data_IF_227252967948
#
_entry.id   IF_227252967948
#
_cell.length_a   1.000
_cell.length_b   1.000
_cell.length_c   1.000
_cell.angle_alpha   90.00
_cell.angle_beta   90.00
_cell.angle_gamma   90.00
#
_symmetry.space_group_name_H-M   'P 1'
#
loop_
_entity.id
_entity.type
_entity.pdbx_description
1 polymer ?
#
# COMPACT_ATOMS: atom_id res chain seq x y z
N UNK A 1 -39.31 48.39 -15.08
CA UNK A 1 -39.04 47.35 -13.41
C UNK A 1 -39.68 46.02 -14.07
N UNK A 2 -38.40 45.22 -14.70
CA UNK A 2 -39.15 43.03 -14.72
C UNK A 2 -38.05 43.22 -13.88
N UNK A 3 -38.82 42.66 -12.88
CA UNK A 3 -38.52 41.95 -11.56
C UNK A 3 -38.03 40.54 -12.47
N UNK A 4 -36.68 39.81 -12.16
CA UNK A 4 -35.76 38.40 -12.23
C UNK A 4 -36.39 37.82 -11.50
N UNK A 5 -37.34 36.72 -11.69
CA UNK A 5 -37.80 35.53 -10.99
C UNK A 5 -36.96 34.47 -10.68
N UNK A 6 -35.60 34.95 -10.27
CA UNK A 6 -34.68 33.91 -10.22
C UNK A 6 -35.17 33.51 -8.55
N UNK A 7 -35.91 32.27 -8.24
CA UNK A 7 -36.07 31.26 -7.32
C UNK A 7 -36.01 30.13 -7.70
N UNK A 8 -35.10 28.95 -7.91
CA UNK A 8 -34.85 28.20 -6.84
C UNK A 8 -35.44 26.89 -6.84
N UNK A 9 -35.34 25.84 -7.54
CA UNK A 9 -35.45 24.70 -7.54
C UNK A 9 -34.13 24.01 -7.84
N UNK A 10 -33.26 24.49 -6.80
CA UNK A 10 -32.01 23.36 -6.93
C UNK A 10 -32.06 22.58 -5.85
N UNK A 11 -32.46 21.00 -6.51
CA UNK A 11 -32.31 19.90 -4.93
C UNK A 11 -31.61 20.47 -4.21
N UNK A 12 -31.77 20.27 -2.66
CA UNK A 12 -31.08 20.25 -1.67
C UNK A 12 -30.14 19.43 -1.47
N UNK A 13 -28.99 19.77 -1.61
CA UNK A 13 -27.55 19.54 -1.38
C UNK A 13 -27.53 17.92 -0.50
N UNK A 14 -27.41 16.54 -0.71
CA UNK A 14 -27.36 15.63 -0.07
C UNK A 14 -26.36 15.04 0.24
N UNK A 15 -25.51 14.27 1.61
CA UNK A 15 -24.44 13.97 1.82
C UNK A 15 -24.03 12.94 0.63
N UNK A 16 -24.96 12.02 0.03
CA UNK A 16 -24.61 11.65 -1.56
C UNK A 16 -24.39 12.10 -2.64
N UNK A 17 -24.52 13.63 -2.79
CA UNK A 17 -24.31 13.93 -3.63
C UNK A 17 -22.76 15.20 -3.51
N UNK A 18 -22.85 15.28 -1.99
CA UNK A 18 -21.46 16.17 -1.79
C UNK A 18 -20.06 14.86 -2.25
N UNK A 19 -20.68 13.78 -1.78
CA UNK A 19 -19.71 12.20 -1.70
C UNK A 19 -19.10 12.36 -2.75
N UNK A 20 -20.18 11.86 -3.81
CA UNK A 20 -20.30 11.71 -5.49
C UNK A 20 -19.46 12.61 -6.28
N UNK A 21 -19.66 14.15 -5.53
CA UNK A 21 -18.98 15.38 -6.60
C UNK A 21 -17.69 15.24 -5.48
N UNK A 22 -17.48 15.08 -4.54
CA UNK A 22 -16.33 15.19 -3.98
C UNK A 22 -15.17 13.79 -4.90
N UNK A 23 -15.19 12.71 -5.11
CA UNK A 23 -15.00 11.44 -6.11
C UNK A 23 -14.85 11.90 -7.36
N UNK A 24 -15.65 12.55 -7.95
CA UNK A 24 -15.73 13.11 -9.21
C UNK A 24 -13.86 14.79 -9.17
N UNK A 25 -14.20 15.43 -8.20
CA UNK A 25 -13.67 16.38 -8.57
C UNK A 25 -12.38 16.72 -7.85
N UNK A 26 -12.54 15.86 -7.05
CA UNK A 26 -11.02 15.79 -6.01
C UNK A 26 -9.78 15.17 -7.10
N UNK A 27 -8.88 15.86 -7.38
CA UNK A 27 -7.68 16.33 -7.52
C UNK A 27 -6.44 16.27 -6.90
N UNK A 28 -5.10 15.39 -7.08
CA UNK A 28 -3.94 15.35 -6.58
C UNK A 28 -3.43 16.32 -5.95
N UNK A 29 -2.59 16.37 -5.12
CA UNK A 29 -2.00 17.24 -4.97
C UNK A 29 -1.32 18.60 -5.47
N UNK A 30 -1.00 17.91 -6.86
CA UNK A 30 -0.34 18.92 -8.05
C UNK A 30 -1.54 18.90 -9.37
N UNK A 31 -2.96 18.76 -8.91
CA UNK A 31 -4.07 19.16 -9.63
C UNK A 31 -4.15 18.53 -10.95
N UNK A 32 -3.13 17.65 -11.37
CA UNK A 32 -2.52 16.68 -12.48
C UNK A 32 -3.63 15.48 -12.85
N UNK A 33 -4.33 15.41 -11.87
CA UNK A 33 -4.80 13.59 -11.90
C UNK A 33 -6.16 13.48 -10.62
N UNK A 34 -7.12 13.45 -11.55
CA UNK A 34 -8.28 12.71 -10.60
C UNK A 34 -7.84 11.90 -9.81
N UNK A 35 -8.84 11.51 -8.50
CA UNK A 35 -8.50 10.03 -7.81
C UNK A 35 -8.42 8.71 -8.71
N UNK A 36 -7.63 7.74 -8.06
CA UNK A 36 -6.89 6.76 -9.18
C UNK A 36 -8.62 5.33 -8.64
N UNK A 37 -8.84 4.67 -9.27
CA UNK A 37 -9.92 3.80 -9.12
C UNK A 37 -9.80 2.76 -8.05
N UNK A 38 -9.04 2.45 -7.43
CA UNK A 38 -8.51 1.61 -6.06
C UNK A 38 -9.00 3.11 -5.06
N UNK A 39 -8.55 3.85 -4.72
CA UNK A 39 -9.10 4.96 -4.22
C UNK A 39 -10.19 5.13 -3.86
N UNK A 40 -10.96 5.28 -5.44
CA UNK A 40 -12.26 5.60 -5.35
C UNK A 40 -13.22 4.38 -5.18
N UNK A 41 -13.09 3.49 -5.03
CA UNK A 41 -13.56 1.87 -4.37
C UNK A 41 -13.73 2.04 -2.78
N UNK A 42 -12.18 2.74 -2.36
CA UNK A 42 -12.14 2.08 -0.99
C UNK A 42 -12.98 3.51 -0.37
N UNK A 43 -12.89 4.61 -0.97
CA UNK A 43 -14.11 5.47 -0.57
C UNK A 43 -15.47 5.03 -0.43
N UNK A 44 -15.86 4.58 -1.33
CA UNK A 44 -16.97 4.04 -1.88
C UNK A 44 -17.46 2.84 -0.70
N UNK A 45 -16.72 2.15 -0.86
CA UNK A 45 -16.48 1.04 0.40
C UNK A 45 -16.74 1.33 1.79
N UNK A 46 -16.08 2.38 2.46
CA UNK A 46 -16.01 2.35 3.73
C UNK A 46 -17.20 3.66 4.06
N UNK A 47 -17.29 4.59 2.92
CA UNK A 47 -18.04 5.93 3.29
C UNK A 47 -19.81 5.10 3.40
N UNK A 48 -20.04 3.85 2.13
CA UNK A 48 -21.26 3.81 1.54
C UNK A 48 -21.55 2.30 2.53
N UNK A 49 -20.73 1.77 3.32
CA UNK A 49 -20.96 0.83 4.20
C UNK A 49 -21.03 1.23 5.35
N UNK A 50 -20.73 1.77 6.19
CA UNK A 50 -20.25 2.93 7.39
C UNK A 50 -21.57 4.35 7.95
N UNK A 51 -21.58 4.63 6.85
CA UNK A 51 -22.82 6.18 6.92
C UNK A 51 -23.74 5.76 5.83
N UNK A 52 -24.42 4.78 5.73
CA UNK A 52 -25.38 4.48 4.87
C UNK A 52 -26.93 5.33 5.29
N UNK A 53 -26.41 5.35 6.42
CA UNK A 53 -28.12 5.99 6.88
C UNK A 53 -27.83 7.71 6.85
N UNK A 54 -26.91 7.83 6.33
CA UNK A 54 -26.77 9.59 5.96
C UNK A 54 -27.09 9.84 4.87
N UNK A 55 -26.47 8.75 3.93
CA UNK A 55 -25.82 9.15 2.49
C UNK A 55 -27.01 9.88 2.17
N UNK A 56 -28.54 9.63 2.17
CA UNK A 56 -29.57 10.68 1.61
C UNK A 56 -30.02 11.41 2.13
N UNK A 57 -29.62 11.76 3.16
CA UNK A 57 -30.35 12.76 3.90
C UNK A 57 -29.76 14.06 3.76
N UNK A 58 -30.52 15.77 3.43
CA UNK A 58 -29.80 16.82 3.15
C UNK A 58 -28.64 17.03 3.96
N UNK A 59 -27.72 18.17 3.32
CA UNK A 59 -26.54 18.00 4.08
C UNK A 59 -26.78 19.21 5.55
N UNK A 60 -28.03 19.79 6.04
CA UNK A 60 -28.52 20.22 7.04
C UNK A 60 -28.67 18.94 8.42
N UNK A 61 -29.37 18.00 8.10
CA UNK A 61 -29.49 17.04 8.72
C UNK A 61 -29.00 16.40 9.16
N UNK A 62 -27.94 16.00 7.89
CA UNK A 62 -26.47 15.48 8.43
C UNK A 62 -25.71 16.51 9.20
N UNK A 63 -25.65 17.61 9.17
CA UNK A 63 -24.86 18.32 10.22
C UNK A 63 -25.02 18.24 11.49
N UNK A 64 -26.65 18.45 11.75
CA UNK A 64 -27.20 18.04 13.25
C UNK A 64 -27.25 16.80 13.59
N UNK A 65 -27.18 15.22 12.60
CA UNK A 65 -26.69 14.41 13.27
C UNK A 65 -25.62 14.26 13.55
N UNK A 66 -24.59 14.37 12.96
CA UNK A 66 -23.46 14.54 13.49
C UNK A 66 -22.62 15.80 14.09
N UNK A 67 -23.10 14.85 15.68
CA UNK A 67 -22.87 16.18 16.75
C UNK A 67 -21.41 15.28 16.98
N UNK A 68 -20.54 16.43 17.99
CA UNK A 68 -19.49 16.04 18.20
C UNK A 68 -19.34 14.58 19.08
N UNK A 69 -20.44 14.07 20.07
CA UNK A 69 -20.69 13.22 20.35
C UNK A 69 -20.99 11.96 19.23
N UNK A 70 -21.96 11.61 18.74
CA UNK A 70 -21.92 11.10 17.57
C UNK A 70 -20.99 10.88 17.29
N UNK A 71 -20.31 11.87 16.44
CA UNK A 71 -18.78 11.99 15.48
C UNK A 71 -17.91 10.27 16.57
N UNK A 72 -17.91 10.85 18.11
CA UNK A 72 -17.11 10.06 18.37
C UNK A 72 -17.43 8.72 18.88
N UNK A 73 -18.80 8.33 18.82
CA UNK A 73 -19.03 7.17 19.14
C UNK A 73 -19.27 6.21 18.16
N UNK A 74 -19.40 7.00 16.91
CA UNK A 74 -19.23 6.68 16.14
C UNK A 74 -17.72 6.10 15.67
N UNK A 75 -16.99 6.73 15.82
CA UNK A 75 -15.33 6.40 15.45
C UNK A 75 -15.09 4.85 16.39
N UNK A 76 -15.60 5.59 17.78
CA UNK A 76 -15.06 3.80 18.99
C UNK A 76 -15.95 3.00 17.80
N UNK A 77 -17.43 2.83 17.53
CA UNK A 77 -17.71 1.12 17.21
C UNK A 77 -17.39 0.77 16.09
N UNK A 78 -17.00 1.74 15.22
CA UNK A 78 -15.84 1.07 13.84
C UNK A 78 -14.40 0.96 14.45
N UNK A 79 -13.97 1.78 15.53
CA UNK A 79 -12.88 0.94 16.12
C UNK A 79 -12.57 -0.78 16.55
N UNK A 80 -14.09 -0.56 17.44
CA UNK A 80 -14.39 -1.85 18.14
C UNK A 80 -15.14 -3.34 17.40
N UNK A 81 -15.56 -2.48 16.38
CA UNK A 81 -16.15 -4.01 15.42
C UNK A 81 -15.56 -4.05 14.47
N UNK A 82 -14.48 -3.14 13.93
CA UNK A 82 -13.60 -3.18 12.33
C UNK A 82 -12.38 -2.96 12.63
N UNK A 83 -11.52 -3.01 13.70
CA UNK A 83 -10.05 -2.53 13.91
C UNK A 83 -9.85 -0.82 14.28
N UNK A 84 -8.45 -0.30 14.44
CA UNK A 84 -8.10 0.46 14.54
C UNK A 84 -7.64 1.60 13.18
N UNK A 85 -7.08 0.43 12.53
CA UNK A 85 -6.97 1.41 11.42
C UNK A 85 -7.99 1.49 10.44
N UNK A 86 -9.53 0.60 10.24
CA UNK A 86 -10.76 0.89 9.88
C UNK A 86 -11.14 2.37 10.69
N UNK A 87 -11.35 2.77 11.51
CA UNK A 87 -11.66 3.48 12.30
C UNK A 87 -10.81 5.22 11.99
N UNK A 88 -9.92 4.76 12.16
CA UNK A 88 -8.63 5.81 10.83
C UNK A 88 -8.94 6.19 9.78
N UNK A 89 -8.67 5.25 8.77
CA UNK A 89 -9.57 5.91 7.63
C UNK A 89 -10.31 6.18 7.36
N UNK A 90 -11.34 5.65 7.66
CA UNK A 90 -13.07 6.14 7.65
C UNK A 90 -12.72 7.60 8.19
N UNK A 91 -12.60 8.05 9.25
CA UNK A 91 -13.19 8.85 9.14
C UNK A 91 -12.26 10.18 8.86
N UNK A 92 -10.43 9.84 8.51
CA UNK A 92 -9.56 10.60 7.49
C UNK A 92 -10.44 10.76 6.31
N UNK A 93 -10.92 9.68 5.70
CA UNK A 93 -11.75 10.26 4.27
C UNK A 93 -13.61 11.27 4.50
N UNK A 94 -14.01 10.69 5.79
CA UNK A 94 -15.02 11.37 5.84
C UNK A 94 -14.30 12.74 5.95
N UNK A 95 -13.29 13.41 6.67
CA UNK A 95 -12.70 14.76 7.33
C UNK A 95 -12.62 15.14 5.59
N UNK A 96 -11.84 14.53 4.45
CA UNK A 96 -11.74 14.99 3.86
C UNK A 96 -13.06 15.33 2.66
N UNK A 97 -13.74 14.58 2.90
CA UNK A 97 -15.25 14.91 2.07
C UNK A 97 -15.78 16.40 2.76
N UNK A 98 -15.96 16.34 4.45
CA UNK A 98 -16.18 17.71 4.91
C UNK A 98 -15.75 18.67 4.56
N UNK A 99 -14.33 18.57 4.53
CA UNK A 99 -13.45 19.86 4.14
C UNK A 99 -13.58 20.24 2.48
N UNK A 100 -14.01 19.36 1.55
CA UNK A 100 -14.23 19.75 0.44
C UNK A 100 -15.55 20.54 0.36
N UNK A 101 -16.55 19.51 1.48
CA UNK A 101 -18.18 20.68 1.05
C UNK A 101 -18.02 22.22 1.94
N UNK A 102 -17.06 22.28 2.78
CA UNK A 102 -16.71 23.69 3.33
C UNK A 102 -16.30 24.67 2.41
N UNK A 103 -15.75 24.44 1.24
CA UNK A 103 -15.61 25.05 0.60
C UNK A 103 -17.35 25.58 -0.66
N UNK A 104 -17.58 24.27 -1.01
CA UNK A 104 -18.84 24.14 -1.85
C UNK A 104 -20.27 25.03 -1.52
N UNK A 105 -20.29 24.52 0.17
CA UNK A 105 -21.62 24.86 1.29
C UNK A 105 -21.31 25.30 2.37
N UNK A 106 -20.99 26.55 2.60
CA UNK A 106 -20.01 27.18 3.51
C UNK A 106 -21.34 28.07 4.81
N UNK A 107 -22.41 27.34 3.99
CA UNK A 107 -23.63 28.32 4.91
C UNK A 107 -24.24 27.05 5.53
N UNK A 108 -24.23 25.68 5.29
CA UNK A 108 -24.44 24.96 5.89
C UNK A 108 -23.16 23.88 6.87
N UNK A 109 -22.07 23.67 5.86
CA UNK A 109 -21.52 23.12 6.73
C UNK A 109 -20.29 24.19 6.92
N UNK A 110 -20.21 24.82 8.22
CA UNK A 110 -19.60 25.98 9.26
C UNK A 110 -18.34 25.25 9.87
N UNK A 111 -18.46 23.93 10.19
CA UNK A 111 -17.13 23.78 10.90
C UNK A 111 -17.50 21.82 10.30
N UNK A 112 -15.92 21.70 10.26
CA UNK A 112 -15.53 19.60 9.36
C UNK A 112 -16.65 19.30 11.34
N UNK A 113 -17.46 18.24 10.84
CA UNK A 113 -17.51 17.46 12.20
C UNK A 113 -16.63 16.79 12.66
N UNK A 114 -15.91 15.35 12.13
CA UNK A 114 -14.40 15.17 12.48
C UNK A 114 -13.59 15.97 13.11
N UNK A 115 -14.05 17.18 13.35
CA UNK A 115 -12.76 18.25 14.16
C UNK A 115 -13.01 17.62 15.57
N UNK A 116 -13.95 17.19 16.18
CA UNK A 116 -14.39 16.75 17.34
C UNK A 116 -13.65 15.78 18.02
N UNK A 117 -13.06 14.53 16.96
CA UNK A 117 -12.18 14.01 17.46
C UNK A 117 -10.55 14.36 17.54
N UNK A 118 -10.32 15.64 16.87
CA UNK A 118 -9.46 16.15 17.11
C UNK A 118 -8.96 17.52 18.50
N UNK A 119 -10.46 18.16 18.75
CA UNK A 119 -10.73 18.74 20.19
C UNK A 119 -9.96 17.99 21.14
N UNK A 120 -10.92 17.24 20.71
CA UNK A 120 -11.26 15.97 22.13
C UNK A 120 -9.79 15.03 22.64
N UNK A 121 -9.02 15.00 22.01
CA UNK A 121 -7.78 14.04 21.44
C UNK A 121 -8.07 12.87 21.27
N UNK A 122 -8.93 12.50 21.27
CA UNK A 122 -9.70 10.94 21.23
C UNK A 122 -9.42 10.11 19.35
N UNK A 123 -8.85 10.47 19.13
CA UNK A 123 -8.04 10.04 17.51
C UNK A 123 -7.54 8.97 17.99
N UNK A 124 -7.83 7.84 17.63
CA UNK A 124 -7.24 6.31 17.76
C UNK A 124 -5.94 5.93 16.86
N UNK A 125 -4.52 6.14 18.00
CA UNK A 125 -3.50 5.62 17.69
C UNK A 125 -3.33 4.10 17.16
N UNK A 126 -2.48 4.05 15.55
CA UNK A 126 -2.52 2.98 15.27
C UNK A 126 -1.10 2.44 15.52
N UNK A 127 0.13 1.22 15.85
CA UNK A 127 0.80 1.31 16.28
C UNK A 127 1.36 1.22 14.62
N UNK A 128 2.85 1.40 14.55
CA UNK A 128 3.15 0.64 13.10
C UNK A 128 3.28 -0.94 12.94
N UNK A 129 3.00 -1.29 12.02
CA UNK A 129 3.18 -2.89 12.32
C UNK A 129 4.46 -3.31 11.78
N UNK A 130 4.66 -3.74 12.87
CA UNK A 130 6.17 -4.55 12.49
C UNK A 130 6.26 -6.25 11.93
N UNK A 131 4.90 -6.58 11.28
CA UNK A 131 4.72 -7.62 10.56
C UNK A 131 5.99 -8.12 9.84
N UNK A 132 6.86 -8.84 9.82
CA UNK A 132 7.79 -8.96 8.89
C UNK A 132 8.89 -10.77 9.39
N UNK A 133 9.50 -11.61 8.99
CA UNK A 133 9.81 -12.83 9.16
C UNK A 133 11.41 -12.05 10.17
N UNK A 134 10.85 -12.63 11.33
CA UNK A 134 11.53 -12.38 12.41
C UNK A 134 12.51 -13.24 13.22
N UNK A 135 12.70 -14.69 12.36
CA UNK A 135 13.76 -15.70 12.95
C UNK A 135 14.09 -16.55 12.48
N UNK A 136 15.42 -17.33 12.40
CA UNK A 136 15.46 -18.15 11.68
C UNK A 136 14.14 -18.90 11.51
N UNK A 137 13.57 -19.39 12.24
CA UNK A 137 12.40 -20.44 12.61
C UNK A 137 11.07 -19.55 11.55
N UNK A 138 11.33 -18.25 11.18
CA UNK A 138 10.14 -17.98 10.70
C UNK A 138 10.24 -18.11 9.24
N UNK A 139 11.21 -18.03 8.99
CA UNK A 139 12.09 -17.55 7.38
C UNK A 139 11.92 -19.34 7.20
N UNK A 140 12.16 -20.52 7.47
CA UNK A 140 11.76 -21.86 7.10
C UNK A 140 11.03 -21.60 7.54
N UNK A 141 9.41 -21.73 8.66
CA UNK A 141 8.44 -22.42 7.85
C UNK A 141 7.93 -21.36 6.68
N UNK A 142 8.27 -20.04 6.80
CA UNK A 142 7.80 -19.49 5.29
C UNK A 142 8.09 -20.38 4.16
N UNK A 143 9.24 -20.40 4.25
CA UNK A 143 9.85 -21.42 2.85
C UNK A 143 9.04 -22.18 2.52
N UNK A 144 9.15 -23.53 3.90
CA UNK A 144 8.14 -24.79 3.33
C UNK A 144 6.94 -24.32 3.14
N UNK A 145 6.31 -23.74 4.01
CA UNK A 145 4.64 -23.21 3.42
C UNK A 145 4.66 -22.78 2.04
N UNK A 146 5.94 -22.04 1.43
CA UNK A 146 5.29 -21.21 0.18
C UNK A 146 5.75 -22.25 -0.80
N UNK A 147 6.90 -23.30 -0.55
CA UNK A 147 7.17 -24.37 -1.79
C UNK A 147 6.17 -25.18 -1.64
N UNK A 148 5.10 -25.26 -0.73
CA UNK A 148 4.37 -26.62 -0.85
C UNK A 148 3.06 -26.28 -1.65
N UNK A 149 3.37 -24.75 -2.14
CA UNK A 149 1.99 -24.04 -3.13
C UNK A 149 2.24 -24.31 -4.72
N UNK A 150 1.13 -24.02 -4.88
CA UNK A 150 1.37 -23.73 -7.07
C UNK A 150 2.88 -23.05 -7.02
N UNK A 151 3.57 -23.49 -8.27
CA UNK A 151 4.91 -22.75 -8.46
C UNK A 151 4.41 -21.61 -9.10
N UNK A 152 3.40 -21.04 -9.47
CA UNK A 152 3.52 -19.71 -9.83
C UNK A 152 3.17 -18.62 -8.71
N UNK A 153 2.46 -19.45 -7.35
CA UNK A 153 2.55 -18.63 -6.12
C UNK A 153 3.70 -18.89 -5.33
N UNK A 154 4.04 -19.92 -5.04
CA UNK A 154 6.07 -20.04 -4.90
C UNK A 154 6.83 -19.14 -5.27
N UNK A 155 6.96 -18.62 -6.26
CA UNK A 155 7.58 -18.01 -7.26
C UNK A 155 7.34 -16.37 -7.16
N UNK A 156 5.74 -16.17 -7.12
CA UNK A 156 5.69 -14.54 -6.79
C UNK A 156 6.11 -14.24 -5.67
N UNK A 157 5.69 -14.99 -4.36
CA UNK A 157 5.89 -14.95 -3.37
C UNK A 157 7.66 -14.74 -2.99
N UNK A 158 8.27 -15.61 -3.53
CA UNK A 158 9.68 -15.31 -4.03
C UNK A 158 10.32 -14.41 -4.27
N UNK A 159 9.68 -14.22 -5.66
CA UNK A 159 9.85 -12.99 -5.74
C UNK A 159 9.43 -11.80 -5.64
N UNK A 160 8.63 -11.77 -4.75
CA UNK A 160 8.42 -10.41 -3.93
C UNK A 160 9.00 -10.44 -2.99
N UNK A 161 9.59 -11.12 -2.26
CA UNK A 161 10.67 -11.23 -1.04
C UNK A 161 11.90 -10.81 -1.69
N UNK A 162 12.66 -11.23 -2.63
CA UNK A 162 13.87 -10.83 -3.56
C UNK A 162 14.32 -9.69 -3.98
N UNK A 163 12.86 -8.93 -4.71
CA UNK A 163 12.75 -7.83 -4.99
C UNK A 163 12.11 -6.48 -4.26
N UNK A 164 11.90 -6.62 -3.16
CA UNK A 164 11.03 -5.48 -2.44
C UNK A 164 9.97 -4.88 -2.45
N UNK A 165 9.35 -5.50 -4.07
CA UNK A 165 8.54 -4.48 -4.47
C UNK A 165 7.17 -4.80 -4.09
N UNK A 166 6.03 -3.86 -4.13
CA UNK A 166 4.80 -4.24 -3.60
C UNK A 166 4.22 -5.14 -3.96
N UNK A 167 3.28 -6.13 -3.14
CA UNK A 167 2.94 -7.15 -3.40
C UNK A 167 2.01 -7.24 -4.84
N UNK A 168 1.50 -6.10 -4.72
CA UNK A 168 0.83 -5.92 -6.45
C UNK A 168 1.46 -5.69 -7.53
N UNK A 169 2.58 -5.18 -7.28
CA UNK A 169 3.60 -5.07 -8.99
C UNK A 169 4.40 -6.37 -8.75
N UNK A 170 4.86 -6.66 -7.82
CA UNK A 170 5.02 -8.17 -8.10
C UNK A 170 4.28 -8.98 -8.95
N UNK A 171 3.42 -9.31 -8.20
CA UNK A 171 2.15 -9.47 -9.00
C UNK A 171 1.29 -9.98 -9.91
N UNK A 172 1.59 -8.37 -10.77
CA UNK A 172 1.44 -7.34 -11.64
C UNK A 172 2.70 -7.62 -12.76
N UNK A 173 3.57 -8.59 -12.83
CA UNK A 173 4.66 -8.03 -13.75
C UNK A 173 4.19 -9.45 -14.63
N UNK A 174 4.43 -8.30 -16.43
CA UNK A 174 4.23 -8.55 -17.51
C UNK A 174 5.71 -9.21 -18.02
N UNK A 175 5.47 -10.00 -19.65
CA UNK A 175 6.91 -10.54 -20.20
C UNK A 175 7.30 -9.05 -20.48
N UNK A 176 6.92 -8.45 -21.03
CA UNK A 176 7.02 -7.19 -21.69
C UNK A 176 7.71 -6.31 -20.94
N UNK A 177 7.57 -6.27 -19.77
CA UNK A 177 8.23 -5.38 -18.53
C UNK A 177 9.65 -6.16 -18.16
N UNK A 178 9.63 -7.25 -18.52
CA UNK A 178 11.31 -7.76 -18.27
C UNK A 178 11.86 -7.90 -19.40
N UNK A 179 13.61 -7.05 -19.41
CA UNK A 179 14.21 -6.99 -20.49
C UNK A 179 16.04 -8.31 -19.91
N UNK A 180 15.56 -9.10 -19.89
CA UNK A 180 16.84 -10.14 -19.73
C UNK A 180 18.11 -9.61 -20.15
N UNK A 181 18.54 -9.39 -20.95
CA UNK A 181 19.64 -8.88 -21.51
C UNK A 181 20.04 -7.74 -20.53
N UNK A 182 19.47 -6.84 -20.52
CA UNK A 182 19.75 -5.59 -19.32
C UNK A 182 19.33 -5.86 -17.84
N UNK A 183 19.14 -7.16 -17.71
CA UNK A 183 18.16 -7.89 -16.61
C UNK A 183 17.74 -6.94 -15.42
N UNK A 184 16.51 -6.20 -16.07
CA UNK A 184 15.78 -5.28 -15.23
C UNK A 184 14.56 -5.91 -15.76
N UNK A 185 13.63 -5.50 -14.36
CA UNK A 185 12.17 -4.97 -14.54
C UNK A 185 11.40 -3.78 -14.53
N UNK A 186 10.95 -2.91 -15.66
CA UNK A 186 10.02 -1.70 -15.38
C UNK A 186 9.06 -2.01 -15.70
N UNK A 187 8.53 -1.30 -14.79
CA UNK A 187 6.88 -1.14 -14.57
C UNK A 187 6.69 0.57 -14.49
N UNK A 188 7.19 0.90 -15.03
CA UNK A 188 6.80 2.88 -15.04
C UNK A 188 5.59 2.74 -15.98
N UNK A 189 5.38 1.57 -16.70
CA UNK A 189 3.74 2.06 -17.11
C UNK A 189 2.66 2.06 -15.74
N UNK A 190 2.85 1.58 -14.57
CA UNK A 190 1.89 1.35 -13.78
C UNK A 190 2.09 2.69 -12.92
N UNK A 191 2.89 3.53 -13.07
CA UNK A 191 2.57 5.07 -13.15
C UNK A 191 2.16 6.14 -13.57
N UNK A 192 0.65 6.31 -13.40
CA UNK A 192 0.41 7.40 -14.00
C UNK A 192 0.32 8.84 -12.83
N UNK A 193 0.64 9.09 -12.18
CA UNK A 193 0.74 9.76 -10.87
C UNK A 193 2.51 10.11 -10.06
N UNK A 194 2.55 8.93 -9.87
CA UNK A 194 4.34 9.27 -9.67
C UNK A 194 5.93 9.09 -10.30
N UNK A 195 6.22 10.28 -10.38
CA UNK A 195 7.05 10.57 -11.38
C UNK A 195 8.70 9.75 -11.21
N UNK A 196 8.77 8.81 -10.45
CA UNK A 196 9.46 8.18 -9.92
C UNK A 196 9.85 6.44 -9.87
N UNK A 197 8.97 6.12 -10.42
CA UNK A 197 8.91 4.32 -10.54
C UNK A 197 9.85 4.39 -11.84
N UNK A 198 11.30 3.94 -11.22
CA UNK A 198 12.15 3.01 -12.21
C UNK A 198 12.13 1.62 -12.58
N UNK A 199 12.53 1.06 -13.72
CA UNK A 199 13.17 -0.04 -14.22
C UNK A 199 14.17 -0.15 -12.82
N UNK A 200 13.79 -1.80 -12.14
CA UNK A 200 14.64 -2.25 -11.10
C UNK A 200 15.81 -3.21 -11.58
N UNK A 201 16.89 -3.77 -11.07
CA UNK A 201 17.63 -4.26 -11.58
C UNK A 201 16.58 -5.76 -10.82
N UNK A 202 17.40 -6.84 -12.06
CA UNK A 202 17.24 -8.43 -11.32
C UNK A 202 18.73 -8.73 -10.83
N UNK A 203 18.41 -9.32 -9.40
CA UNK A 203 19.24 -10.48 -8.90
C UNK A 203 19.30 -11.42 -9.41
N UNK A 204 20.30 -12.34 -9.27
CA UNK A 204 20.35 -14.21 -9.76
C UNK A 204 19.46 -14.83 -9.38
N UNK A 205 18.78 -14.37 -8.20
CA UNK A 205 17.40 -15.61 -7.66
C UNK A 205 16.14 -15.18 -8.42
N UNK A 206 15.98 -13.79 -9.01
CA UNK A 206 14.92 -13.40 -9.24
C UNK A 206 15.23 -13.70 -11.22
N UNK A 207 16.35 -13.53 -11.73
CA UNK A 207 16.74 -13.83 -12.71
C UNK A 207 16.05 -15.45 -13.26
N UNK A 208 16.58 -16.27 -12.07
CA UNK A 208 16.25 -17.56 -11.71
C UNK A 208 14.91 -17.89 -12.02
N UNK A 209 14.01 -17.47 -11.19
CA UNK A 209 12.59 -17.46 -11.58
C UNK A 209 12.13 -16.98 -12.38
N UNK A 210 12.57 -16.40 -13.02
CA UNK A 210 12.20 -15.58 -14.54
C UNK A 210 12.18 -16.36 -15.24
N UNK A 211 13.96 -17.25 -15.62
CA UNK A 211 14.07 -17.80 -16.89
C UNK A 211 13.10 -19.51 -16.56
N UNK A 212 12.89 -19.79 -14.83
CA UNK A 212 11.97 -21.19 -15.08
C UNK A 212 10.74 -20.60 -15.86
N UNK A 213 10.04 -19.66 -15.36
CA UNK A 213 8.49 -19.14 -15.75
C UNK A 213 8.43 -18.60 -17.01
N UNK A 214 9.64 -18.38 -17.51
CA UNK A 214 9.92 -18.36 -19.40
C UNK A 214 9.80 -19.58 -20.03
N UNK A 215 10.74 -20.85 -19.25
CA UNK A 215 10.23 -21.90 -19.81
C UNK A 215 9.33 -23.09 -19.50
N UNK A 216 8.38 -22.41 -18.73
CA UNK A 216 6.47 -22.73 -18.30
C UNK A 216 5.63 -22.23 -19.19
N UNK A 217 6.57 -21.14 -19.64
CA UNK A 217 5.45 -20.02 -20.16
C UNK A 217 4.42 -20.59 -21.06
N UNK A 218 2.99 -20.47 -20.95
CA UNK A 218 1.91 -20.83 -22.09
C UNK A 218 2.07 -20.11 -23.07
N UNK A 219 0.92 -20.42 -24.38
CA UNK A 219 1.39 -19.16 -25.35
C UNK A 219 0.64 -17.96 -25.37
N UNK A 220 -0.25 -17.95 -24.53
CA UNK A 220 -1.40 -16.72 -24.34
C UNK A 220 -1.22 -16.32 -22.73
N UNK A 221 -0.26 -16.11 -22.43
CA UNK A 221 0.49 -16.22 -20.70
C UNK A 221 1.47 -14.81 -21.08
N UNK A 222 0.28 -13.84 -20.99
CA UNK A 222 0.84 -12.29 -20.53
C UNK A 222 1.28 -11.68 -19.19
N UNK A 223 1.38 -12.50 -18.21
CA UNK A 223 2.20 -11.78 -16.76
C UNK A 223 2.69 -13.01 -16.91
N UNK A 224 3.69 -12.98 -15.90
CA UNK A 224 4.75 -13.51 -15.75
C UNK A 224 3.95 -14.72 -14.73
N UNK A 225 3.42 -14.60 -13.95
CA UNK A 225 2.49 -14.85 -12.95
C UNK A 225 0.78 -15.08 -12.76
N UNK A 226 0.90 -16.03 -14.12
CA UNK A 226 -0.44 -15.84 -14.62
C UNK A 226 -1.64 -16.71 -14.12
N UNK A 227 -2.59 -16.12 -13.46
CA UNK A 227 -3.80 -17.02 -12.89
C UNK A 227 -4.61 -17.26 -13.86
N UNK A 228 -5.43 -18.61 -13.86
CA UNK A 228 -6.53 -19.14 -14.73
C UNK A 228 -7.62 -17.84 -14.48
N UNK A 229 -8.15 -17.38 -15.42
CA UNK A 229 -9.28 -15.84 -15.86
C UNK A 229 -10.23 -16.45 -14.88
N UNK A 230 -10.76 -18.11 -14.41
CA UNK A 230 -11.98 -17.96 -13.94
C UNK A 230 -11.91 -17.74 -12.11
N UNK A 231 -10.21 -17.73 -11.88
CA UNK A 231 -9.98 -18.10 -10.52
C UNK A 231 -9.27 -15.86 -10.35
N UNK A 232 -9.49 -15.42 -11.45
CA UNK A 232 -8.95 -13.83 -11.07
C UNK A 232 -9.52 -13.37 -12.25
N UNK A 233 -10.00 -11.79 -11.99
CA UNK A 233 -10.30 -10.79 -12.74
C UNK A 233 -9.24 -10.22 -13.14
N UNK A 234 -7.94 -10.08 -12.74
CA UNK A 234 -6.80 -9.53 -13.00
C UNK A 234 -5.61 -10.22 -13.91
N UNK A 235 -6.17 -11.29 -14.38
CA UNK A 235 -5.36 -12.32 -14.94
C UNK A 235 -3.95 -12.99 -14.70
N UNK A 236 -4.06 -12.04 -13.25
CA UNK A 236 -2.27 -12.66 -12.72
C UNK A 236 -2.91 -13.24 -11.38
N UNK A 237 -1.51 -13.40 -10.22
CA UNK A 237 -1.96 -14.13 -8.92
C UNK A 237 -2.24 -13.18 -8.12
N UNK A 238 -3.08 -13.22 -6.80
CA UNK A 238 -3.37 -12.25 -6.04
C UNK A 238 -2.77 -12.73 -4.76
N UNK A 239 -1.76 -12.54 -4.11
CA UNK A 239 -1.17 -12.37 -2.62
C UNK A 239 -1.92 -12.02 -1.78
N UNK A 240 -2.48 -12.93 -0.85
CA UNK A 240 -3.57 -12.58 -0.10
C UNK A 240 -2.61 -12.87 1.86
N UNK A 241 -3.23 -11.95 2.34
CA UNK A 241 -2.72 -12.19 3.58
C UNK A 241 -3.60 -13.25 4.29
N UNK A 242 -4.62 -13.27 4.21
CA UNK A 242 -5.30 -14.52 5.22
C UNK A 242 -4.85 -16.01 4.66
N UNK A 243 -4.77 -16.03 3.66
CA UNK A 243 -4.01 -17.66 2.70
C UNK A 243 -2.50 -17.64 3.51
N UNK A 244 -1.75 -16.57 3.35
CA UNK A 244 -0.56 -16.58 3.88
C UNK A 244 -0.49 -17.07 5.01
N UNK A 245 -1.41 -16.79 6.28
CA UNK A 245 -1.16 -16.59 7.48
C UNK A 245 -1.91 -18.19 7.87
N UNK A 246 -2.81 -18.30 7.29
CA UNK A 246 -3.71 -19.98 6.66
C UNK A 246 -2.34 -20.85 6.50
N UNK A 247 -1.64 -20.79 6.05
CA UNK A 247 -0.50 -22.04 5.99
C UNK A 247 0.74 -21.39 6.51
N UNK A 248 0.96 -20.39 7.05
CA UNK A 248 2.46 -20.44 7.90
C UNK A 248 2.05 -20.62 9.14
N UNK A 249 0.94 -20.47 9.74
CA UNK A 249 0.58 -19.94 10.93
C UNK A 249 1.25 -18.54 11.86
N UNK A 250 1.78 -17.64 10.73
CA UNK A 250 2.12 -16.61 11.32
C UNK A 250 1.77 -15.42 10.91
N UNK A 251 1.91 -14.36 11.69
CA UNK A 251 1.09 -13.21 11.87
C UNK A 251 2.12 -12.14 10.48
N UNK A 252 1.91 -12.60 9.27
CA UNK A 252 2.53 -12.72 7.88
C UNK A 252 1.34 -11.60 7.15
N UNK A 253 1.98 -10.58 6.60
CA UNK A 253 1.46 -10.15 4.96
C UNK A 253 2.19 -10.72 3.52
N UNK A 254 1.76 -10.21 2.45
CA UNK A 254 2.47 -10.19 1.27
C UNK A 254 3.51 -8.82 1.85
N UNK A 255 3.09 -7.67 2.18
CA UNK A 255 3.45 -6.69 2.75
C UNK A 255 4.71 -6.78 3.27
N UNK A 256 4.63 -7.91 4.17
CA UNK A 256 5.48 -8.64 5.42
C UNK A 256 7.27 -8.37 4.26
N UNK A 257 6.74 -9.29 3.10
CA UNK A 257 8.08 -9.84 2.38
C UNK A 257 9.30 -8.51 2.17
N UNK A 258 8.21 -7.30 1.84
CA UNK A 258 9.28 -5.95 1.64
C UNK A 258 9.49 -5.78 2.54
N UNK A 259 8.74 -5.76 3.76
CA UNK A 259 9.76 -5.46 5.08
C UNK A 259 10.99 -5.84 5.83
N UNK A 260 10.79 -7.15 5.33
CA UNK A 260 11.64 -8.31 5.45
C UNK A 260 13.29 -8.00 4.65
N UNK A 261 12.95 -7.14 3.53
CA UNK A 261 13.57 -6.96 2.63
C UNK A 261 14.28 -5.46 2.67
N UNK A 262 13.89 -4.76 3.60
CA UNK A 262 13.96 -3.84 3.62
C UNK A 262 14.81 -3.76 4.92
N UNK A 263 14.35 -4.86 5.92
CA UNK A 263 15.18 -4.98 7.25
C UNK A 263 16.70 -5.48 7.17
N UNK A 264 16.78 -6.38 6.04
CA UNK A 264 17.70 -7.17 5.46
C UNK A 264 18.97 -6.37 5.36
N UNK A 265 18.20 -5.42 4.17
CA UNK A 265 19.40 -4.32 3.92
C UNK A 265 19.81 -3.38 4.90
N UNK A 266 19.09 -3.33 5.95
CA UNK A 266 19.40 -2.13 7.22
C UNK A 266 20.55 -2.80 8.04
N UNK A 267 20.32 -4.54 8.09
CA UNK A 267 20.95 -5.24 8.46
C UNK A 267 22.56 -4.90 7.95
N UNK A 268 22.57 -5.74 6.61
CA UNK A 268 23.69 -5.70 6.08
C UNK A 268 24.77 -3.99 5.97
N UNK A 269 24.18 -2.61 6.80
CA UNK A 269 24.69 -1.33 6.12
C UNK A 269 24.72 -1.21 5.41
N UNK A 270 23.58 -1.18 4.41
CA UNK A 270 23.23 -0.50 3.42
C UNK A 270 22.92 0.94 3.23
N UNK A 271 22.99 1.89 2.72
CA UNK A 271 22.74 2.58 2.75
C UNK A 271 21.32 3.20 2.77
N UNK A 272 20.48 3.95 3.22
CA UNK A 272 18.90 4.13 3.33
C UNK A 272 18.72 4.52 2.02
N UNK A 273 19.15 5.11 1.28
CA UNK A 273 18.79 5.96 0.01
C UNK A 273 19.05 4.55 -1.17
N UNK A 274 20.03 3.61 -0.87
CA UNK A 274 19.86 2.36 -1.78
C UNK A 274 18.56 1.58 -1.66
N UNK A 275 18.37 1.52 -0.45
CA UNK A 275 16.81 0.62 -0.14
C UNK A 275 15.79 1.09 -0.30
N UNK A 276 15.79 2.55 -0.32
CA UNK A 276 14.38 3.24 -0.66
C UNK A 276 14.52 3.49 -2.42
N UNK A 277 15.64 3.86 -3.05
CA UNK A 277 15.57 3.39 -4.76
C UNK A 277 15.41 1.82 -5.12
N UNK A 278 16.01 0.75 -4.37
CA UNK A 278 15.34 -0.84 -4.13
C UNK A 278 14.26 -0.68 -4.19
N UNK A 279 13.23 0.06 -3.19
CA UNK A 279 11.84 -0.06 -3.15
C UNK A 279 11.01 0.59 -3.57
N UNK A 280 11.50 1.65 -4.32
CA UNK A 280 10.57 2.69 -5.23
C UNK A 280 10.17 3.47 -3.72
N UNK A 281 10.75 3.79 -3.06
CA UNK A 281 10.06 4.70 -2.05
C UNK A 281 10.45 5.78 -2.38
N UNK A 282 9.66 6.91 -2.96
CA UNK A 282 9.70 8.37 -3.31
C UNK A 282 9.94 9.09 -2.32
N UNK A 283 10.80 9.92 -1.39
CA UNK A 283 11.08 11.29 -1.04
C UNK A 283 10.48 12.41 -2.34
N UNK A 284 9.63 12.63 -2.09
CA UNK A 284 8.93 13.93 -2.94
C UNK A 284 9.62 14.62 -3.95
N UNK A 285 10.77 14.72 -4.15
CA UNK A 285 12.27 15.23 -4.19
C UNK A 285 12.88 15.43 -5.71
N UNK A 286 12.80 14.40 -6.35
CA UNK A 286 14.12 14.13 -7.36
C UNK A 286 13.47 13.85 -8.69
N UNK A 287 13.77 14.33 -9.20
CA UNK A 287 13.76 14.38 -10.65
C UNK A 287 14.62 13.88 -11.48
N UNK A 288 14.53 12.85 -11.98
CA UNK A 288 15.97 12.34 -12.30
C UNK A 288 15.45 11.88 -13.77
N UNK A 289 16.59 12.93 -14.31
CA UNK A 289 17.00 13.20 -15.93
C UNK A 289 17.26 11.61 -16.72
N UNK A 290 17.23 10.86 -17.62
CA UNK A 290 16.99 9.38 -18.17
C UNK A 290 18.58 8.83 -18.61
N UNK A 291 19.82 10.02 -18.29
CA UNK A 291 20.81 9.90 -17.84
C UNK A 291 21.25 9.00 -16.53
N UNK A 292 20.38 9.68 -15.30
CA UNK A 292 20.39 9.10 -14.08
C UNK A 292 20.08 7.88 -14.02
N UNK A 293 19.25 7.18 -14.83
CA UNK A 293 18.73 6.21 -14.25
C UNK A 293 19.55 5.02 -14.74
N UNK A 294 20.36 5.42 -15.60
CA UNK A 294 21.43 3.86 -15.95
C UNK A 294 22.36 3.69 -15.01
N UNK A 295 22.89 5.05 -14.58
CA UNK A 295 23.78 5.01 -13.19
C UNK A 295 23.32 4.71 -11.92
N UNK A 296 21.66 4.91 -12.10
CA UNK A 296 20.69 4.85 -10.41
C UNK A 296 20.80 2.70 -11.05
N UNK A 297 20.98 2.39 -11.63
CA UNK A 297 20.66 0.92 -12.08
C UNK A 297 21.94 0.28 -11.61
N UNK A 298 22.45 0.38 -12.41
CA UNK A 298 24.54 -0.16 -12.52
C UNK A 298 24.63 -0.25 -10.80
N UNK A 299 24.49 1.15 -9.82
CA UNK A 299 24.46 1.36 -8.65
C UNK A 299 23.66 0.22 -7.77
N UNK A 300 22.62 0.18 -8.06
CA UNK A 300 21.44 -0.97 -7.04
C UNK A 300 21.36 -2.06 -7.08
N UNK A 301 22.19 -2.59 -8.63
CA UNK A 301 22.42 -3.84 -8.55
C UNK A 301 23.53 -4.83 -7.30
N UNK A 302 24.66 -4.31 -6.69
CA UNK A 302 25.25 -4.85 -6.24
C UNK A 302 24.60 -4.82 -4.59
N UNK A 303 23.66 -3.74 -4.20
CA UNK A 303 22.92 -3.74 -2.94
C UNK A 303 21.96 -4.95 -2.70
N UNK A 304 21.09 -4.63 -3.90
CA UNK A 304 20.13 -6.08 -4.25
C UNK A 304 20.94 -7.04 -4.27
N UNK A 305 21.85 -7.50 -4.76
CA UNK A 305 22.39 -9.09 -4.91
C UNK A 305 22.84 -9.22 -3.45
N UNK A 306 23.87 -8.18 -2.66
CA UNK A 306 23.65 -8.60 -1.10
C UNK A 306 22.55 -9.22 -0.68
N UNK A 307 21.55 -8.17 -0.89
CA UNK A 307 20.36 -8.85 -0.01
C UNK A 307 19.84 -9.80 -0.24
N UNK A 308 19.92 -10.30 -1.33
CA UNK A 308 19.17 -11.34 -2.22
C UNK A 308 19.89 -12.74 -1.48
N UNK A 309 21.60 -12.91 -1.77
CA UNK A 309 22.15 -13.67 -1.18
C UNK A 309 22.57 -13.52 0.41
N UNK A 310 22.18 -12.48 1.43
CA UNK A 310 21.83 -13.23 2.54
C UNK A 310 20.00 -13.93 2.39
N UNK A 311 19.71 -13.33 1.95
CA UNK A 311 18.26 -13.71 2.09
C UNK A 311 18.31 -15.42 2.12
N UNK A 312 18.57 -15.90 0.72
CA UNK A 312 18.83 -16.50 0.10
C UNK A 312 19.51 -17.67 1.18
N UNK A 313 20.59 -17.11 1.40
CA UNK A 313 21.41 -18.05 2.88
C UNK A 313 20.35 -18.52 3.93
N UNK A 314 19.63 -17.49 4.50
CA UNK A 314 18.63 -17.60 5.72
C UNK A 314 17.54 -18.69 4.93
N UNK A 315 17.22 -18.68 4.25
CA UNK A 315 16.50 -19.41 3.55
C UNK A 315 16.70 -20.64 3.36
N UNK A 316 17.83 -20.96 2.79
CA UNK A 316 18.17 -22.25 2.97
C UNK A 316 19.02 -22.75 4.28
N UNK A 317 19.46 -22.16 5.27
CA UNK A 317 19.11 -22.42 6.78
C UNK A 317 21.00 -22.70 6.33
N UNK A 318 21.45 -21.82 5.45
CA UNK A 318 23.07 -21.76 5.86
C UNK A 318 23.36 -20.88 6.72
N UNK A 319 22.19 -19.60 7.18
CA UNK A 319 22.84 -18.77 7.67
C UNK A 319 21.86 -18.27 8.39
N UNK A 320 22.25 -17.93 9.79
CA UNK A 320 21.19 -17.57 11.01
C UNK A 320 20.22 -16.05 10.93
N UNK A 321 19.10 -15.91 10.97
CA UNK A 321 17.93 -14.69 10.85
C UNK A 321 18.30 -14.20 12.31
N UNK A 322 18.53 -14.41 13.33
CA UNK A 322 18.19 -14.48 14.96
C UNK A 322 19.14 -13.23 14.93
N UNK A 323 20.46 -12.48 14.49
CA UNK A 323 21.04 -11.63 14.51
C UNK A 323 20.45 -10.29 13.58
N UNK A 324 19.60 -10.78 12.77
CA UNK A 324 18.96 -9.48 12.24
C UNK A 324 18.01 -8.72 13.20
N UNK A 325 17.86 -9.45 14.55
CA UNK A 325 16.74 -9.14 16.06
C UNK A 325 18.00 -8.29 17.22
N UNK A 326 19.13 -8.87 17.22
CA UNK A 326 19.68 -7.92 18.11
C UNK A 326 19.60 -6.59 18.34
N UNK A 327 18.81 -5.77 18.66
CA UNK A 327 18.46 -5.04 19.31
C UNK A 327 19.91 -4.62 20.76
N UNK A 328 20.77 -3.91 20.58
CA UNK A 328 21.82 -3.46 21.57
C UNK A 328 20.56 -2.64 22.76
N UNK A 329 21.22 -3.87 23.42
CA UNK A 329 20.44 -3.62 25.09
C UNK A 329 21.19 -3.11 25.78
N UNK A 330 22.26 -2.29 25.87
CA UNK A 330 23.48 -1.45 25.79
C UNK A 330 23.29 -0.32 25.87
N UNK A 331 22.85 0.82 25.89
CA UNK A 331 22.76 2.18 27.08
C UNK A 331 21.43 2.57 27.06
N UNK A 332 21.21 2.62 28.48
CA UNK A 332 20.59 4.07 29.11
C UNK A 332 20.05 3.26 30.27
N UNK A 333 21.38 3.16 30.99
CA UNK A 333 20.56 3.70 32.48
C UNK A 333 21.55 5.30 32.66
N UNK A 334 20.82 5.99 33.18
CA UNK A 334 21.49 7.18 33.95
C UNK A 334 21.57 7.02 34.77
N UNK A 335 23.29 7.28 35.46
CA UNK A 335 23.26 7.35 36.52
C UNK A 335 22.89 8.57 37.15
N UNK A 336 22.15 8.05 38.41
CA UNK A 336 21.76 9.50 39.23
C UNK A 336 23.42 10.28 39.38
N UNK A 337 23.27 11.18 39.77
CA UNK A 337 24.51 12.42 39.99
C UNK A 337 23.01 13.63 40.72
#
# INVERSE_FOLDING_TARGET
>A
MRLLKLEHNKPVPTFRTLFDSYLLNKTTKNRKTTLGKDTKDGYNSQIRQKFADILDKPLSDVMSLLTPEEVIARHQDIRDGSGKGAAVNTFSRLRAIFNYGMGLHPTVIKSNPTKALTDAGVWTKTDPRKTMLQSSTAFAVFYKAVSALSEIHRDCYLFALYHGMRPSEAASVRWDDVDFNAKVVDLSWMSTETKHRRAQPLSRQSEQILSMRLQAKGPNDVYVFPSDHHLSKSGHVTLRADKLRSITGLDLTPHSLRRTFIMVGDHLGLRREDIDRLTNHSDGTVTDVHYLVDLSLKKARKPLQQICDKLEAILLGIDSADELFYEDLSDDTPESS
#
